data_IF_505144408237
#
_entry.id   IF_505144408237
#
_cell.length_a   1.000
_cell.length_b   1.000
_cell.length_c   1.000
_cell.angle_alpha   90.00
_cell.angle_beta   90.00
_cell.angle_gamma   90.00
#
_symmetry.space_group_name_H-M   'P 1'
#
loop_
_entity.id
_entity.type
_entity.pdbx_description
1 polymer ?
#
# COMPACT_ATOMS: atom_id res chain seq x y z
N UNK A 1 -8.36 9.76 18.55
CA UNK A 1 -8.71 8.67 18.96
C UNK A 1 -9.62 8.18 17.97
N UNK A 2 -11.30 8.59 18.16
CA UNK A 2 -12.15 7.84 17.02
C UNK A 2 -11.76 8.50 15.88
N UNK A 3 -11.48 9.56 15.32
CA UNK A 3 -11.22 9.64 13.75
C UNK A 3 -10.01 8.54 13.36
N UNK A 4 -9.27 8.55 13.68
CA UNK A 4 -8.28 7.41 13.68
C UNK A 4 -9.01 5.66 13.76
N UNK A 5 -9.93 5.39 14.52
CA UNK A 5 -10.77 4.24 14.60
C UNK A 5 -11.25 4.25 12.67
N UNK A 6 -11.97 5.60 13.12
CA UNK A 6 -12.95 5.57 11.55
C UNK A 6 -12.22 5.28 10.72
N UNK A 7 -10.83 6.07 10.25
CA UNK A 7 -9.69 5.60 9.13
C UNK A 7 -9.69 4.28 9.26
N UNK A 8 -9.15 3.32 10.32
CA UNK A 8 -8.95 2.20 10.31
C UNK A 8 -10.29 1.57 9.85
N UNK A 9 -11.49 1.86 9.91
CA UNK A 9 -12.32 1.14 9.44
C UNK A 9 -13.21 0.31 10.60
N UNK A 10 -12.60 0.66 12.13
CA UNK A 10 -13.03 -0.35 13.35
C UNK A 10 -13.93 0.61 14.25
N UNK A 11 -14.39 0.04 15.36
CA UNK A 11 -15.29 0.72 15.95
C UNK A 11 -14.15 0.93 16.90
N UNK A 12 -13.98 2.18 17.99
CA UNK A 12 -13.03 2.70 18.83
C UNK A 12 -12.72 1.68 19.87
N UNK A 13 -13.59 0.91 20.14
CA UNK A 13 -13.28 0.18 21.40
C UNK A 13 -12.73 -1.26 20.21
N UNK A 14 -12.42 -1.87 19.50
CA UNK A 14 -11.27 -2.23 18.41
C UNK A 14 -10.29 -1.93 18.48
N UNK A 15 -10.32 -0.27 18.28
CA UNK A 15 -9.02 0.54 17.77
C UNK A 15 -8.22 0.81 19.10
N UNK A 16 -8.47 0.75 20.59
CA UNK A 16 -8.58 0.53 22.06
C UNK A 16 -7.54 -0.49 22.03
N UNK A 17 -8.62 -1.56 22.25
CA UNK A 17 -8.01 -2.84 22.07
C UNK A 17 -6.60 -3.65 21.05
N UNK A 18 -7.00 -3.19 19.97
CA UNK A 18 -5.33 -3.49 19.15
C UNK A 18 -4.82 -3.12 19.22
N UNK A 19 -4.87 -1.78 19.70
CA UNK A 19 -3.32 -0.72 20.48
C UNK A 19 -3.04 -1.10 21.88
N UNK A 20 -3.57 -1.60 22.34
CA UNK A 20 -3.50 -2.56 24.19
C UNK A 20 -2.37 -3.42 23.46
N UNK A 21 -2.92 -4.42 22.29
CA UNK A 21 -2.40 -5.43 22.28
C UNK A 21 -1.10 -5.37 21.46
N UNK A 22 -0.38 -4.43 21.48
CA UNK A 22 0.10 -4.17 19.95
C UNK A 22 -0.19 -4.85 18.50
N UNK A 23 -1.09 -5.10 18.25
CA UNK A 23 -1.59 -5.48 16.71
C UNK A 23 -1.53 -3.90 16.22
N UNK A 24 -0.98 -3.73 15.25
CA UNK A 24 -1.00 -2.52 14.45
C UNK A 24 -1.88 -2.98 13.40
N UNK A 25 -2.96 -2.11 13.89
CA UNK A 25 -4.25 -1.91 12.99
C UNK A 25 -4.22 -1.95 11.96
N UNK A 26 -3.79 -2.86 11.16
CA UNK A 26 -3.83 -2.75 9.07
C UNK A 26 -5.64 -2.63 9.32
N UNK A 27 -5.45 -1.57 8.67
CA UNK A 27 -6.67 -1.14 8.48
C UNK A 27 -7.42 -1.80 6.93
N UNK A 28 -8.28 -1.42 6.86
CA UNK A 28 -9.25 -2.36 4.99
C UNK A 28 -9.10 -1.25 4.16
N UNK A 29 -8.61 -0.14 4.77
CA UNK A 29 -8.13 1.09 4.14
C UNK A 29 -6.73 0.35 3.37
N UNK A 30 -5.91 0.29 4.17
CA UNK A 30 -4.50 0.11 3.82
C UNK A 30 -4.46 -1.42 2.41
N UNK A 31 -5.30 -2.51 3.44
CA UNK A 31 -5.08 -3.66 2.08
C UNK A 31 -5.76 -2.95 0.84
N UNK A 32 -6.46 -2.04 0.92
CA UNK A 32 -7.49 -1.87 -0.46
C UNK A 32 -6.65 -0.80 -1.09
N UNK A 33 -5.32 -0.23 -0.51
CA UNK A 33 -4.27 0.54 -1.42
C UNK A 33 -3.46 -0.32 -1.68
N UNK A 34 -2.40 -0.62 -1.14
CA UNK A 34 -1.79 -1.95 -1.11
C UNK A 34 -1.76 -2.71 -2.67
N UNK A 35 -3.59 -3.32 -2.65
CA UNK A 35 -3.74 -4.15 -3.68
C UNK A 35 -3.65 -3.20 -4.71
N UNK A 36 -4.53 -1.84 -4.85
CA UNK A 36 -4.48 -1.06 -6.13
C UNK A 36 -1.99 -1.05 -6.34
N UNK A 37 -1.83 -0.35 -5.63
CA UNK A 37 -0.13 -0.21 -5.71
C UNK A 37 0.48 -1.91 -6.44
N UNK A 38 -0.08 -2.78 -5.97
CA UNK A 38 0.54 -4.12 -6.87
C UNK A 38 -0.48 -4.20 -8.25
N UNK A 39 -1.30 -3.79 -8.55
CA UNK A 39 -2.05 -3.59 -9.35
C UNK A 39 -1.02 -2.42 -10.65
N UNK A 40 -0.88 -1.15 -10.03
CA UNK A 40 -0.38 -0.57 -10.80
C UNK A 40 1.29 -0.68 -11.52
N UNK A 41 2.01 -1.64 -10.21
CA UNK A 41 3.25 -2.15 -10.22
C UNK A 41 3.14 -3.59 -11.72
N UNK A 42 1.99 -4.43 -11.59
CA UNK A 42 1.73 -5.03 -12.71
C UNK A 42 1.49 -4.62 -14.14
N UNK A 43 1.10 -2.96 -14.50
CA UNK A 43 1.00 -2.45 -15.66
C UNK A 43 1.92 -2.03 -15.85
N UNK A 44 2.79 -1.20 -15.22
CA UNK A 44 3.69 -0.49 -15.20
C UNK A 44 5.46 -1.86 -15.77
N UNK A 45 5.32 -2.90 -15.40
CA UNK A 45 6.22 -4.56 -16.06
C UNK A 45 5.74 -4.21 -17.43
N UNK A 46 4.31 -4.39 -17.89
CA UNK A 46 3.40 -4.98 -19.06
C UNK A 46 3.95 -3.21 -19.87
N UNK A 47 3.69 -2.20 -19.71
CA UNK A 47 4.35 -1.30 -20.05
C UNK A 47 6.10 -1.37 -20.60
N UNK A 48 7.00 -1.72 -19.12
CA UNK A 48 8.36 -1.67 -19.85
C UNK A 48 8.82 -3.20 -20.90
N UNK A 49 7.60 -3.95 -20.50
CA UNK A 49 7.99 -5.23 -21.66
C UNK A 49 7.74 -4.69 -23.10
N UNK A 50 6.32 -4.08 -23.55
CA UNK A 50 5.98 -3.47 -24.34
C UNK A 50 7.03 -2.18 -25.29
N UNK A 51 7.54 -1.64 -24.41
CA UNK A 51 8.35 -0.67 -24.82
C UNK A 51 9.48 -0.47 -25.16
N UNK A 52 9.89 -2.46 -25.42
CA UNK A 52 11.45 -3.08 -25.79
C UNK A 52 12.60 -1.93 -25.52
N UNK A 53 12.87 -1.61 -24.18
CA UNK A 53 13.82 -0.98 -23.43
C UNK A 53 13.69 0.50 -23.55
N UNK A 54 12.76 0.87 -24.49
CA UNK A 54 12.83 2.63 -24.00
C UNK A 54 11.90 2.83 -22.46
N UNK A 55 12.66 3.72 -22.03
CA UNK A 55 12.28 4.34 -20.47
C UNK A 55 12.69 3.56 -19.33
N UNK A 56 13.66 2.60 -19.74
CA UNK A 56 13.83 1.40 -19.22
C UNK A 56 14.50 1.92 -17.60
N UNK A 57 14.92 2.79 -17.34
CA UNK A 57 15.80 3.72 -15.89
C UNK A 57 14.35 4.18 -15.57
N UNK A 58 13.69 4.77 -16.16
CA UNK A 58 11.87 5.66 -15.88
C UNK A 58 11.34 4.75 -14.96
N UNK A 59 11.08 3.55 -15.77
CA UNK A 59 10.41 2.81 -15.16
C UNK A 59 10.49 1.60 -14.70
N UNK A 60 12.04 1.70 -14.52
CA UNK A 60 12.50 0.85 -12.95
C UNK A 60 12.81 1.71 -11.53
N UNK A 61 12.62 2.80 -11.75
CA UNK A 61 12.47 3.98 -10.84
C UNK A 61 10.93 3.78 -10.29
N UNK A 62 9.42 3.62 -10.87
CA UNK A 62 8.27 3.89 -10.92
C UNK A 62 7.96 2.67 -10.18
N UNK A 63 8.15 0.98 -10.99
CA UNK A 63 8.53 0.11 -9.89
C UNK A 63 9.55 0.06 -8.20
N UNK A 64 10.25 0.50 -8.25
CA UNK A 64 11.01 0.99 -6.74
C UNK A 64 10.37 1.88 -6.15
N UNK A 65 9.48 3.32 -6.14
CA UNK A 65 8.13 4.13 -5.66
C UNK A 65 7.27 3.31 -5.31
N UNK A 66 7.07 2.35 -6.41
CA UNK A 66 5.62 1.59 -5.58
C UNK A 66 6.32 0.67 -4.89
N UNK A 67 7.13 -0.13 -4.72
CA UNK A 67 7.64 -0.90 -4.02
C UNK A 67 7.91 -0.32 -2.17
N UNK A 68 8.41 1.03 -2.50
CA UNK A 68 8.65 1.59 -1.64
C UNK A 68 7.57 2.03 -0.12
N UNK A 69 6.45 2.65 -1.74
CA UNK A 69 5.21 2.67 -0.96
C UNK A 69 4.15 1.91 -0.07
N UNK A 70 4.32 0.37 -1.10
CA UNK A 70 4.13 -0.74 -0.49
C UNK A 70 4.52 -1.19 1.10
N UNK A 71 5.56 -0.82 1.27
CA UNK A 71 6.76 -1.06 2.23
C UNK A 71 6.16 0.15 3.54
N UNK A 72 6.54 0.97 3.33
CA UNK A 72 5.89 2.32 3.99
C UNK A 72 4.24 2.10 4.79
N UNK A 73 3.56 1.32 4.20
CA UNK A 73 1.73 1.10 3.91
C UNK A 73 1.82 -0.25 4.87
N UNK A 74 2.72 -1.22 4.36
CA UNK A 74 2.59 -2.55 4.89
C UNK A 74 3.07 -2.57 6.09
N UNK A 75 3.69 -2.09 6.86
CA UNK A 75 4.78 -2.07 7.97
C UNK A 75 4.08 -1.40 8.87
#
# INVERSE_FOLDING_TARGET
>A
MREKAHDSGMSVGQFVLAAALKRQTRSKIDSHVINELRRLGGLQKHLFTEGNGALSKEYANVLVEITEAIKRIGC
#
